data_IF_971332145976
#
_entry.id   IF_971332145976
#
_cell.length_a   1.000
_cell.length_b   1.000
_cell.length_c   1.000
_cell.angle_alpha   90.00
_cell.angle_beta   90.00
_cell.angle_gamma   90.00
#
_symmetry.space_group_name_H-M   'P 1'
#
loop_
_entity.id
_entity.type
_entity.pdbx_description
1 polymer ?
#
# COMPACT_ATOMS: atom_id res chain seq x y z
N UNK A 1 11.53 10.46 15.49
CA UNK A 1 9.77 9.96 14.74
C UNK A 1 9.79 10.04 13.82
N UNK A 2 9.51 9.49 12.78
CA UNK A 2 8.47 9.84 11.49
C UNK A 2 7.27 9.80 12.09
N UNK A 3 6.04 10.99 11.99
CA UNK A 3 5.13 11.02 12.42
C UNK A 3 4.46 10.34 11.28
N UNK A 4 2.97 9.67 12.21
CA UNK A 4 2.04 8.23 11.27
C UNK A 4 1.80 9.12 9.60
N UNK A 5 1.34 10.71 9.71
CA UNK A 5 1.09 11.17 7.89
C UNK A 5 2.86 10.46 6.94
N UNK A 6 3.44 10.65 7.51
CA UNK A 6 4.97 10.48 6.73
C UNK A 6 4.90 8.74 6.04
N UNK A 7 4.57 8.15 7.28
CA UNK A 7 4.70 6.74 7.03
C UNK A 7 2.94 6.26 6.34
N UNK A 8 2.09 7.00 6.49
CA UNK A 8 0.80 6.68 5.48
C UNK A 8 1.20 7.52 4.05
N UNK A 9 2.00 8.08 3.94
CA UNK A 9 2.29 8.91 2.78
C UNK A 9 3.33 7.84 1.85
N UNK A 10 4.01 7.16 2.60
CA UNK A 10 5.47 6.08 1.72
C UNK A 10 4.27 4.87 1.47
N UNK A 11 3.28 4.47 2.34
CA UNK A 11 2.79 3.42 2.19
C UNK A 11 1.65 3.79 0.77
N UNK A 12 1.11 5.31 0.65
CA UNK A 12 0.42 5.22 -0.76
C UNK A 12 1.39 5.36 -1.56
N UNK A 13 2.54 6.28 -1.66
CA UNK A 13 3.63 5.90 -2.87
C UNK A 13 4.17 4.53 -3.15
N UNK A 14 4.00 3.51 -2.32
CA UNK A 14 4.30 2.25 -2.92
C UNK A 14 3.20 1.64 -4.01
N UNK A 15 1.96 1.79 -3.91
CA UNK A 15 1.31 1.80 -5.45
C UNK A 15 1.34 2.35 -6.64
N UNK A 16 1.86 3.55 -6.33
CA UNK A 16 2.32 4.49 -7.61
C UNK A 16 3.43 4.03 -8.28
N UNK A 17 4.93 3.90 -7.22
CA UNK A 17 5.88 3.85 -7.45
C UNK A 17 6.45 2.85 -6.51
N UNK A 18 7.75 2.24 -6.57
CA UNK A 18 8.69 1.23 -6.38
C UNK A 18 9.45 2.21 -5.03
N UNK A 19 9.60 2.12 -3.83
CA UNK A 19 10.26 2.48 -2.70
C UNK A 19 11.60 2.06 -2.59
N UNK A 20 12.56 3.34 -2.24
CA UNK A 20 14.14 3.02 -2.13
C UNK A 20 14.05 1.99 -0.80
N UNK A 21 15.10 1.07 -1.14
CA UNK A 21 15.14 0.19 0.22
C UNK A 21 15.35 1.26 1.46
N UNK A 22 15.77 1.80 1.62
CA UNK A 22 15.70 3.15 2.82
C UNK A 22 14.15 3.54 3.30
N UNK A 23 13.35 3.92 2.60
CA UNK A 23 11.94 3.48 2.47
C UNK A 23 11.45 2.97 2.88
N UNK A 24 11.48 1.52 2.22
CA UNK A 24 11.21 0.13 2.84
C UNK A 24 11.41 -0.21 4.15
N UNK A 25 12.63 0.38 4.29
CA UNK A 25 13.19 0.29 6.55
C UNK A 25 12.28 0.75 7.08
N UNK A 26 12.58 2.38 6.29
CA UNK A 26 11.31 3.03 7.63
C UNK A 26 10.13 2.74 7.46
N UNK A 27 9.39 2.32 6.74
CA UNK A 27 8.03 2.54 6.60
C UNK A 27 7.98 1.06 7.72
N UNK A 28 8.60 -0.62 7.23
CA UNK A 28 8.30 -1.48 8.20
C UNK A 28 8.58 -1.14 9.71
N UNK A 29 9.80 -0.29 9.95
CA UNK A 29 9.89 -0.38 11.37
C UNK A 29 9.38 0.29 12.19
N UNK A 30 8.23 1.40 11.24
CA UNK A 30 7.32 2.00 12.03
C UNK A 30 5.92 1.21 12.48
N UNK A 31 5.78 0.40 11.21
CA UNK A 31 4.40 -0.36 11.03
C UNK A 31 4.58 -1.62 11.95
N UNK A 32 6.06 -1.71 12.69
CA UNK A 32 5.97 -3.05 13.50
C UNK A 32 5.38 -2.35 15.21
N UNK A 33 5.93 -1.07 15.02
CA UNK A 33 5.76 -0.14 16.49
C UNK A 33 4.10 0.55 16.72
N UNK A 34 3.57 0.53 15.64
CA UNK A 34 2.04 1.27 15.21
C UNK A 34 1.16 0.22 14.65
N UNK A 35 0.48 0.07 15.21
CA UNK A 35 -0.54 -0.81 15.02
C UNK A 35 -1.15 0.17 13.77
N UNK A 36 -2.06 1.24 14.13
CA UNK A 36 -2.31 2.22 13.58
C UNK A 36 -1.77 2.06 12.03
N UNK A 37 -0.33 2.72 11.94
CA UNK A 37 -0.03 2.66 10.73
C UNK A 37 -0.01 1.26 10.07
N UNK A 38 -0.05 0.15 10.98
CA UNK A 38 -0.05 -1.59 10.54
C UNK A 38 -1.64 -1.76 9.89
N UNK A 39 -2.30 -1.05 10.02
CA UNK A 39 -3.30 -1.73 10.01
C UNK A 39 -4.03 -0.85 8.69
N UNK A 40 -3.43 0.87 8.47
CA UNK A 40 -3.52 1.18 7.16
C UNK A 40 -2.80 0.64 6.22
N UNK A 41 -1.79 0.20 6.50
CA UNK A 41 -1.04 -0.53 4.83
C UNK A 41 -1.43 -1.56 4.74
N UNK A 42 -1.85 -2.38 5.54
CA UNK A 42 -3.05 -3.74 5.18
C UNK A 42 -3.89 -3.21 4.57
N UNK A 43 -4.91 -2.33 4.78
CA UNK A 43 -5.74 -2.20 4.38
C UNK A 43 -6.01 -1.44 2.90
N UNK A 44 -5.00 -0.37 2.58
CA UNK A 44 -4.22 0.14 1.36
C UNK A 44 -3.73 -0.92 0.80
N UNK A 45 -3.33 -1.62 0.65
CA UNK A 45 -2.60 -2.54 -0.43
C UNK A 45 -3.81 -3.92 -0.48
N UNK A 46 -4.98 -4.28 0.43
CA UNK A 46 -5.99 -5.09 0.18
C UNK A 46 -6.55 -4.17 -1.08
N UNK A 47 -7.25 -2.82 -0.50
CA UNK A 47 -7.61 -2.03 -1.89
C UNK A 47 -7.01 -1.89 -3.05
N UNK A 48 -5.60 -1.68 -3.07
CA UNK A 48 -5.09 -1.82 -4.55
C UNK A 48 -4.84 -2.44 -5.24
N UNK A 49 -5.23 -3.90 -5.10
CA UNK A 49 -5.18 -5.32 -5.20
C UNK A 49 -6.55 -6.20 -5.51
N UNK A 50 -7.88 -5.30 -4.69
CA UNK A 50 -8.71 -5.34 -5.24
C UNK A 50 -9.23 -4.88 -6.43
N UNK A 51 -9.01 -3.00 -6.70
CA UNK A 51 -8.72 -2.43 -7.49
C UNK A 51 -8.27 -3.03 -9.35
N UNK A 52 -7.01 -3.44 -9.39
CA UNK A 52 -6.44 -4.16 -10.10
C UNK A 52 -6.75 -5.46 -10.53
N UNK A 53 -7.53 -6.38 -9.66
CA UNK A 53 -8.26 -7.43 -9.87
C UNK A 53 -9.85 -7.09 -11.07
N UNK A 54 -10.37 -6.36 -10.68
CA UNK A 54 -11.58 -5.76 -11.00
C UNK A 54 -11.32 -5.03 -12.71
N UNK A 55 -10.02 -4.37 -12.62
CA UNK A 55 -9.62 -3.64 -14.56
C UNK A 55 -9.18 -4.99 -14.61
N UNK A 56 -8.31 -5.86 -14.35
CA UNK A 56 -8.26 -7.03 -14.94
C UNK A 56 -9.61 -8.33 -15.39
N UNK A 57 -10.39 -8.26 -14.63
CA UNK A 57 -11.69 -8.74 -14.94
C UNK A 57 -12.58 -7.57 -16.40
N UNK A 58 -12.82 -6.72 -16.39
CA UNK A 58 -12.96 -5.92 -17.18
C UNK A 58 -12.19 -5.82 -18.69
N UNK A 59 -10.86 -5.99 -18.42
CA UNK A 59 -10.23 -6.29 -19.58
C UNK A 59 -10.18 -7.51 -20.27
N UNK A 60 -10.59 -8.82 -19.41
CA UNK A 60 -11.06 -9.90 -19.97
C UNK A 60 -11.93 -10.24 -21.29
N UNK A 61 -12.06 -10.36 -22.76
CA UNK A 61 -12.53 -10.49 -23.63
C UNK A 61 -14.16 -11.01 -23.01
N UNK A 62 -15.24 -10.24 -22.98
CA UNK A 62 -16.46 -10.66 -22.62
C UNK A 62 -16.77 -11.97 -22.43
N UNK A 63 -17.62 -12.57 -21.45
CA UNK A 63 -18.67 -13.66 -21.46
C UNK A 63 -19.78 -13.24 -21.16
N UNK A 64 -20.72 -12.57 -21.93
CA UNK A 64 -21.49 -12.36 -22.52
C UNK A 64 -23.15 -13.24 -21.41
#
# INVERSE_FOLDING_TARGET
MKNCLQITQLASDAHERDLRTAEKLNLHTHIMMCSGCRAYYKNSKALSAMMKEMKAQEDSPTTK
#
